data_IF_465587313622
#
_entry.id   IF_465587313622
#
_cell.length_a   1.000
_cell.length_b   1.000
_cell.length_c   1.000
_cell.angle_alpha   90.00
_cell.angle_beta   90.00
_cell.angle_gamma   90.00
#
_symmetry.space_group_name_H-M   'P 1'
#
loop_
_entity.id
_entity.type
_entity.pdbx_description
1 polymer ?
#
# COMPACT_ATOMS: atom_id res chain seq x y z
N UNK A 1 -4.95 0.38 -6.40
CA UNK A 1 -4.55 0.44 -7.47
C UNK A 1 -4.60 -1.34 -7.04
N UNK A 2 -5.90 -1.89 -8.23
CA UNK A 2 -5.82 -3.45 -8.06
C UNK A 2 -4.94 -4.45 -9.25
N UNK A 3 -4.47 -5.45 -8.63
CA UNK A 3 -3.28 -6.32 -8.75
C UNK A 3 -4.07 -7.05 -10.29
N UNK A 4 -5.46 -7.38 -10.20
CA UNK A 4 -5.80 -7.70 -11.51
C UNK A 4 -6.22 -7.01 -12.49
N UNK A 5 -5.73 -5.70 -12.48
CA UNK A 5 -5.62 -4.43 -13.47
C UNK A 5 -7.72 -3.89 -13.68
N UNK A 6 -8.08 -4.15 -12.40
CA UNK A 6 -9.50 -3.56 -12.29
C UNK A 6 -9.45 -2.09 -12.48
N UNK A 7 -10.46 -0.68 -12.37
CA UNK A 7 -10.57 0.12 -12.43
C UNK A 7 -11.69 0.61 -11.23
N UNK A 8 -11.44 1.14 -10.34
CA UNK A 8 -11.97 1.74 -8.76
C UNK A 8 -11.85 3.05 -8.67
N UNK A 9 -12.58 3.58 -8.09
CA UNK A 9 -12.47 4.88 -7.79
C UNK A 9 -11.47 5.52 -6.79
N UNK A 10 -10.79 6.72 -7.58
CA UNK A 10 -9.85 7.44 -7.21
C UNK A 10 -8.32 6.68 -7.45
N UNK A 11 -8.84 6.29 -9.03
CA UNK A 11 -7.78 4.96 -9.35
C UNK A 11 -6.43 5.85 -9.93
N UNK A 12 -5.88 6.74 -9.47
CA UNK A 12 -4.78 7.51 -10.16
C UNK A 12 -3.21 7.57 -9.26
N UNK A 13 -3.06 6.46 -8.73
CA UNK A 13 -1.65 5.85 -7.86
C UNK A 13 -0.89 4.79 -8.67
N UNK A 14 -0.42 4.79 -10.22
CA UNK A 14 0.12 4.05 -10.51
C UNK A 14 1.40 3.36 -10.44
N UNK A 15 1.74 4.50 -9.18
CA UNK A 15 2.91 3.97 -9.06
C UNK A 15 3.13 2.93 -7.79
N UNK A 16 1.81 2.70 -7.07
CA UNK A 16 1.45 1.84 -6.05
C UNK A 16 1.93 0.50 -5.88
N UNK A 17 1.21 -0.06 -7.16
CA UNK A 17 1.94 -1.68 -6.87
C UNK A 17 3.66 -1.96 -7.47
N UNK A 18 4.04 -0.75 -8.38
CA UNK A 18 5.44 -1.39 -8.20
C UNK A 18 5.95 -0.98 -7.09
N UNK A 19 5.49 0.11 -6.09
CA UNK A 19 6.59 0.86 -4.87
C UNK A 19 6.22 -0.68 -3.88
N UNK A 20 5.13 -1.23 -3.72
CA UNK A 20 4.85 -2.57 -2.55
C UNK A 20 5.79 -3.81 -3.12
N UNK A 21 6.46 -3.96 -4.41
CA UNK A 21 7.06 -4.77 -5.00
C UNK A 21 7.99 -5.08 -4.54
N UNK A 22 8.91 -3.18 -4.84
CA UNK A 22 9.72 -2.90 -4.45
C UNK A 22 10.25 -2.97 -2.88
N UNK A 23 9.75 -2.45 -1.97
CA UNK A 23 9.59 -2.48 -0.52
C UNK A 23 9.41 -4.27 -0.10
N UNK A 24 8.84 -5.46 -0.86
CA UNK A 24 8.54 -6.28 -0.66
C UNK A 24 9.44 -7.36 -1.46
N UNK A 25 10.58 -7.27 -2.16
CA UNK A 25 11.60 -7.86 -2.27
C UNK A 25 12.74 -7.24 -1.58
N UNK A 26 12.74 -6.31 -1.26
CA UNK A 26 13.83 -5.80 -0.49
C UNK A 26 13.71 -6.03 1.17
N UNK A 27 12.49 -6.31 1.67
CA UNK A 27 12.01 -6.77 2.97
C UNK A 27 13.19 -6.92 3.92
N UNK A 28 13.63 -8.40 3.58
CA UNK A 28 15.13 -8.65 4.16
C UNK A 28 15.86 -7.27 4.59
N UNK A 29 16.35 -6.59 3.76
CA UNK A 29 16.91 -5.53 4.28
C UNK A 29 16.13 -4.39 4.59
N UNK A 30 15.27 -4.22 5.19
CA UNK A 30 14.32 -3.14 5.95
C UNK A 30 13.65 -3.42 6.90
N UNK A 31 14.38 -2.71 8.04
CA UNK A 31 13.89 -2.70 9.72
C UNK A 31 12.41 -1.65 9.85
N UNK A 32 11.94 -0.79 9.11
CA UNK A 32 10.81 -0.09 9.35
C UNK A 32 10.49 0.54 8.28
N UNK A 33 9.33 1.22 7.76
CA UNK A 33 8.54 1.31 6.90
C UNK A 33 8.04 2.92 7.76
N UNK A 34 7.70 4.04 6.98
CA UNK A 34 7.48 5.41 7.15
C UNK A 34 6.40 5.64 5.84
N UNK A 35 5.09 5.65 6.08
CA UNK A 35 4.12 6.06 4.99
C UNK A 35 3.83 7.92 5.37
N UNK A 36 4.08 8.20 5.13
CA UNK A 36 4.03 9.71 5.39
C UNK A 36 2.77 10.69 4.96
N UNK A 37 1.92 9.89 5.38
CA UNK A 37 0.44 11.09 4.67
C UNK A 37 0.18 10.41 3.39
N UNK A 38 -0.80 10.34 2.81
CA UNK A 38 -1.74 10.34 1.92
C UNK A 38 -2.05 8.40 1.58
N UNK A 39 -2.24 8.01 2.62
CA UNK A 39 -2.42 6.78 2.06
C UNK A 39 -2.99 5.61 1.42
N UNK A 40 -3.91 5.83 1.15
CA UNK A 40 -5.08 4.88 0.26
C UNK A 40 -5.63 5.74 -0.85
N UNK A 41 -5.94 6.92 -0.57
CA UNK A 41 -6.71 8.13 -1.48
C UNK A 41 -8.21 7.39 -1.18
N UNK A 42 -8.49 6.59 -0.62
CA UNK A 42 -10.06 6.17 -0.49
C UNK A 42 -10.61 7.13 -0.82
N UNK A 43 -10.74 8.75 -0.03
CA UNK A 43 -11.33 9.60 0.09
C UNK A 43 -13.15 9.85 0.07
N UNK A 44 -13.87 8.80 0.86
CA UNK A 44 -15.29 8.63 1.13
C UNK A 44 -15.23 7.35 0.62
N UNK A 45 -14.45 6.39 -0.25
CA UNK A 45 -15.02 4.98 -0.45
C UNK A 45 -13.77 4.03 0.21
N UNK A 46 -14.78 3.97 1.37
CA UNK A 46 -14.28 2.97 2.61
C UNK A 46 -13.85 1.84 2.33
N UNK A 47 -14.09 1.14 1.47
CA UNK A 47 -13.80 -0.37 1.23
C UNK A 47 -12.61 -0.21 0.66
N UNK A 48 -11.64 0.99 -0.23
CA UNK A 48 -10.05 1.08 -0.07
C UNK A 48 -9.67 1.14 1.02
N UNK A 49 -9.31 1.38 1.88
CA UNK A 49 -9.14 0.52 3.45
C UNK A 49 -9.05 -0.75 3.62
N UNK A 50 -9.79 -1.45 3.26
CA UNK A 50 -9.69 -3.19 3.42
C UNK A 50 -8.76 -3.33 2.46
N UNK A 51 -8.98 -3.05 1.11
CA UNK A 51 -8.15 -3.05 -0.18
C UNK A 51 -6.40 -2.59 0.18
N UNK A 52 -6.54 -1.39 0.74
CA UNK A 52 -4.80 -1.08 1.30
C UNK A 52 -3.98 -1.82 2.44
N UNK A 53 -4.57 -2.22 3.20
CA UNK A 53 -4.27 -3.42 4.31
C UNK A 53 -4.13 -4.18 4.00
N UNK A 54 -4.79 -5.36 2.83
CA UNK A 54 -4.37 -6.22 2.02
C UNK A 54 -3.45 -6.12 1.59
N UNK A 55 -3.07 -4.79 0.64
CA UNK A 55 -2.22 -4.63 -0.07
C UNK A 55 -0.60 -4.74 0.50
N UNK A 56 -0.24 -4.11 1.53
CA UNK A 56 0.35 -3.47 2.41
C UNK A 56 1.05 -4.82 3.30
N UNK A 57 -0.09 -5.93 3.73
CA UNK A 57 0.51 -6.82 4.50
C UNK A 57 1.20 -7.64 4.24
N UNK A 58 2.18 -8.07 3.51
CA UNK A 58 3.38 -8.65 3.62
C UNK A 58 4.61 -7.88 3.99
N UNK A 59 4.23 -6.40 4.13
CA UNK A 59 5.36 -5.62 4.51
C UNK A 59 4.90 -5.74 6.13
N UNK A 60 3.47 -4.77 6.56
CA UNK A 60 3.35 -4.65 7.28
C UNK A 60 2.94 -5.61 8.65
N UNK A 61 2.47 -6.80 8.36
CA UNK A 61 2.73 -8.19 8.90
C UNK A 61 3.98 -8.68 9.91
N UNK A 62 5.51 -7.95 8.80
CA UNK A 62 6.70 -8.19 9.17
C UNK A 62 7.24 -7.19 9.75
N UNK A 63 7.48 -5.97 9.59
CA UNK A 63 8.07 -4.88 10.21
C UNK A 63 6.83 -3.68 9.91
N UNK A 64 7.26 -2.65 11.32
CA UNK A 64 6.44 -1.68 11.79
C UNK A 64 5.90 -1.06 10.89
N UNK A 65 5.32 -0.39 10.35
CA UNK A 65 4.59 0.52 8.92
C UNK A 65 4.19 1.35 9.67
N UNK A 66 4.78 2.52 10.15
CA UNK A 66 3.92 3.79 10.98
C UNK A 66 3.46 4.66 9.25
N UNK A 67 2.73 5.31 9.53
CA UNK A 67 1.65 6.50 9.13
C UNK A 67 1.64 7.82 9.92
N UNK A 68 1.43 8.73 8.63
CA UNK A 68 1.79 10.25 9.11
C UNK A 68 0.05 10.71 8.75
#
# INVERSE_FOLDING_TARGET
AERDGSNEYNNYQPGSLNTTDQLIKDLNDIDIVFHIGDICYANGYISQWDQFTSQVEPIASTVPYMIA
#
